data_IF_072015495322
#
_entry.id   IF_072015495322
#
_cell.length_a   1.000
_cell.length_b   1.000
_cell.length_c   1.000
_cell.angle_alpha   90.00
_cell.angle_beta   90.00
_cell.angle_gamma   90.00
#
_symmetry.space_group_name_H-M   'P 1'
#
loop_
_entity.id
_entity.type
_entity.pdbx_description
1 polymer ?
#
# COMPACT_ATOMS: atom_id res chain seq x y z
N UNK A 1 15.46 -7.26 -25.36
CA UNK A 1 16.67 -6.98 -25.00
C UNK A 1 17.25 -5.82 -25.63
N UNK A 2 17.60 -4.48 -25.26
CA UNK A 2 18.12 -3.75 -26.07
C UNK A 2 19.51 -3.62 -26.82
N UNK A 3 20.57 -4.40 -25.56
CA UNK A 3 21.96 -5.25 -25.68
C UNK A 3 21.60 -6.14 -25.50
N UNK A 4 22.91 -7.10 -25.36
CA UNK A 4 23.01 -8.16 -25.11
C UNK A 4 23.22 -8.31 -23.49
N UNK A 5 23.16 -9.21 -22.87
CA UNK A 5 23.08 -9.30 -21.52
C UNK A 5 22.99 -10.62 -20.75
N UNK A 6 23.40 -11.06 -19.75
CA UNK A 6 22.98 -12.33 -18.97
C UNK A 6 22.70 -12.21 -17.80
N UNK A 7 21.06 -13.77 -17.78
CA UNK A 7 20.14 -14.32 -16.95
C UNK A 7 21.19 -14.79 -16.17
N UNK A 8 21.68 -15.03 -15.47
CA UNK A 8 21.77 -16.14 -14.43
C UNK A 8 23.43 -16.82 -15.29
N UNK A 9 22.72 -18.13 -15.54
CA UNK A 9 23.63 -18.79 -16.51
C UNK A 9 23.50 -18.69 -17.87
N UNK A 10 22.62 -17.88 -18.21
CA UNK A 10 22.24 -18.01 -19.34
C UNK A 10 22.46 -16.17 -20.35
N UNK A 11 23.08 -16.35 -21.19
CA UNK A 11 23.26 -15.58 -22.06
C UNK A 11 22.11 -15.14 -23.44
N UNK A 12 21.75 -13.57 -23.14
CA UNK A 12 20.47 -13.19 -24.08
C UNK A 12 20.92 -12.09 -24.76
N UNK A 13 20.59 -12.35 -26.09
CA UNK A 13 21.38 -11.46 -27.15
C UNK A 13 20.07 -10.37 -27.50
N UNK A 14 20.65 -9.50 -27.75
CA UNK A 14 19.95 -8.29 -28.20
C UNK A 14 19.21 -8.41 -29.14
N UNK A 15 17.44 -7.89 -28.90
CA UNK A 15 16.24 -8.39 -29.69
C UNK A 15 15.55 -9.73 -28.46
N UNK A 16 15.99 -10.08 -28.00
CA UNK A 16 15.00 -11.06 -26.92
C UNK A 16 14.10 -10.97 -26.52
N UNK A 17 12.98 -11.12 -26.57
CA UNK A 17 11.34 -10.79 -25.83
C UNK A 17 11.29 -11.39 -24.80
N UNK A 18 11.23 -11.23 -23.61
CA UNK A 18 11.29 -11.57 -22.03
C UNK A 18 10.15 -10.79 -21.18
N UNK A 19 9.27 -12.05 -21.19
CA UNK A 19 8.06 -12.10 -20.04
C UNK A 19 8.37 -12.74 -18.52
N UNK A 20 8.09 -11.60 -17.59
CA UNK A 20 8.45 -11.80 -16.40
C UNK A 20 7.04 -12.42 -15.92
N UNK A 21 7.28 -13.40 -15.56
CA UNK A 21 5.66 -14.21 -14.53
C UNK A 21 5.76 -13.47 -13.73
N UNK A 22 4.77 -12.26 -13.40
CA UNK A 22 4.87 -12.19 -11.75
C UNK A 22 3.73 -13.07 -11.03
N UNK A 23 2.57 -13.64 -11.77
CA UNK A 23 1.79 -14.84 -11.50
C UNK A 23 2.97 -16.26 -10.85
N UNK A 24 4.02 -16.49 -11.65
CA UNK A 24 4.59 -17.19 -10.97
C UNK A 24 5.65 -17.28 -9.66
N UNK A 25 5.81 -15.74 -9.35
CA UNK A 25 6.51 -15.33 -8.21
C UNK A 25 6.34 -14.84 -7.19
N UNK A 26 4.84 -14.40 -7.55
CA UNK A 26 3.30 -14.35 -6.40
C UNK A 26 3.16 -15.67 -5.85
N UNK A 27 3.41 -16.59 -6.28
CA UNK A 27 2.87 -17.75 -6.37
C UNK A 27 3.70 -19.09 -6.07
N UNK A 28 5.32 -18.47 -5.77
CA UNK A 28 6.35 -19.71 -6.19
C UNK A 28 6.29 -20.39 -4.62
N UNK A 29 6.24 -21.61 -4.02
CA UNK A 29 6.83 -22.25 -2.97
C UNK A 29 7.93 -22.05 -2.68
N UNK A 30 8.50 -21.92 -3.68
CA UNK A 30 10.26 -21.69 -3.10
C UNK A 30 10.49 -20.35 -2.27
N UNK A 31 9.47 -19.40 -2.85
CA UNK A 31 9.60 -18.00 -2.03
C UNK A 31 8.46 -18.09 -1.10
N UNK A 32 7.12 -18.33 -0.84
CA UNK A 32 6.30 -18.21 -0.53
C UNK A 32 5.65 -19.14 0.69
N UNK A 33 5.25 -19.47 1.68
CA UNK A 33 4.72 -20.71 2.45
C UNK A 33 3.19 -20.36 1.93
N UNK A 34 2.56 -21.45 1.72
CA UNK A 34 1.14 -21.14 0.88
C UNK A 34 0.94 -20.52 0.51
N UNK A 35 1.16 -20.69 -0.75
CA UNK A 35 1.56 -19.36 -2.01
C UNK A 35 0.05 -18.97 -2.25
N UNK A 36 -0.83 -20.15 -2.31
CA UNK A 36 -2.27 -20.06 -2.79
C UNK A 36 -3.16 -20.02 -1.67
N UNK A 37 -2.48 -19.47 -0.71
CA UNK A 37 -3.55 -19.60 0.40
C UNK A 37 -4.14 -18.11 0.63
N UNK A 38 -5.10 -17.19 0.86
CA UNK A 38 -5.37 -15.85 1.13
C UNK A 38 -4.81 -15.59 2.45
N UNK A 39 -4.14 -15.53 2.61
CA UNK A 39 -3.78 -15.24 4.32
C UNK A 39 -2.90 -13.27 4.45
N UNK A 40 -3.85 -12.25 4.92
CA UNK A 40 -3.56 -11.36 4.99
C UNK A 40 -2.11 -10.98 5.91
N UNK A 41 -2.15 -11.90 6.97
CA UNK A 41 -1.53 -11.32 7.63
C UNK A 41 0.04 -12.58 7.75
N UNK A 42 0.27 -12.60 6.47
CA UNK A 42 1.79 -13.30 5.95
C UNK A 42 2.84 -11.92 5.81
N UNK A 43 2.21 -10.64 5.91
CA UNK A 43 2.80 -9.39 5.96
C UNK A 43 2.90 -8.33 7.46
N UNK A 44 3.81 -9.02 8.55
CA UNK A 44 3.34 -8.21 9.96
C UNK A 44 3.03 -6.60 9.61
N UNK A 45 2.09 -6.54 10.38
CA UNK A 45 1.30 -5.00 10.61
C UNK A 45 2.41 -3.71 11.09
N UNK A 46 3.43 -4.49 12.21
CA UNK A 46 4.17 -3.90 12.70
C UNK A 46 5.73 -3.42 11.77
N UNK A 47 6.00 -4.53 10.38
CA UNK A 47 6.66 -4.18 9.84
C UNK A 47 6.68 -3.30 8.27
N UNK A 48 7.81 -2.49 7.86
CA UNK A 48 7.01 -2.07 6.64
C UNK A 48 6.11 -2.48 5.51
N UNK A 49 5.04 -1.94 4.85
CA UNK A 49 4.50 -2.26 3.72
C UNK A 49 5.33 -3.22 2.66
N UNK A 50 4.64 -4.36 2.15
CA UNK A 50 5.58 -5.33 1.37
C UNK A 50 5.80 -4.65 -0.04
N UNK A 51 6.49 -4.34 0.03
CA UNK A 51 7.18 -4.22 -1.99
C UNK A 51 7.83 -4.99 -2.66
N UNK A 52 8.36 -4.55 -3.66
CA UNK A 52 9.51 -4.77 -4.57
C UNK A 52 11.33 -4.92 -4.04
N UNK A 53 11.24 -4.38 -2.85
CA UNK A 53 12.31 -4.13 -2.14
C UNK A 53 12.83 -4.71 -0.89
N UNK A 54 11.29 -4.60 -0.27
CA UNK A 54 11.32 -5.54 0.80
C UNK A 54 11.43 -6.75 0.30
N UNK A 55 10.77 -7.52 0.08
CA UNK A 55 10.73 -8.73 -0.55
C UNK A 55 11.77 -9.39 -1.63
N UNK A 56 12.91 -8.58 -2.22
CA UNK A 56 14.17 -8.71 -2.86
C UNK A 56 13.37 -9.36 -4.38
N UNK A 57 12.58 -8.44 -4.76
CA UNK A 57 11.71 -8.43 -6.12
C UNK A 57 10.76 -9.83 -5.85
N UNK A 58 10.48 -10.40 -5.27
CA UNK A 58 9.78 -11.61 -5.12
C UNK A 58 7.91 -10.80 -4.99
N UNK A 59 8.19 -9.86 -4.26
CA UNK A 59 6.69 -9.11 -4.55
C UNK A 59 6.97 -8.09 -5.72
N UNK A 60 6.17 -7.93 -6.71
CA UNK A 60 5.70 -7.09 -7.53
C UNK A 60 4.39 -6.49 -7.74
N UNK A 61 3.72 -5.56 -6.73
CA UNK A 61 2.03 -5.36 -7.25
C UNK A 61 2.19 -4.36 -8.07
N UNK A 62 2.96 -3.69 -8.24
CA UNK A 62 3.45 -2.07 -8.81
C UNK A 62 4.25 -2.05 -9.60
N UNK A 63 5.14 -3.71 -10.08
CA UNK A 63 6.78 -3.40 -11.06
C UNK A 63 7.76 -3.30 -10.08
N UNK A 64 8.82 -2.68 -10.55
CA UNK A 64 9.74 -2.15 -10.30
C UNK A 64 10.48 -1.26 -10.78
N UNK A 65 11.57 -0.80 -10.18
CA UNK A 65 12.85 0.01 -10.92
C UNK A 65 12.22 1.23 -11.86
N UNK A 66 13.00 1.77 -12.70
CA UNK A 66 12.72 3.07 -13.62
C UNK A 66 11.63 3.22 -14.22
N UNK A 67 10.33 2.06 -14.22
CA UNK A 67 9.60 1.85 -15.05
C UNK A 67 8.24 1.12 -13.93
N UNK A 68 8.33 1.40 -12.73
CA UNK A 68 7.43 1.10 -11.70
C UNK A 68 6.57 2.01 -11.66
N UNK A 69 5.33 1.51 -11.73
CA UNK A 69 3.71 2.36 -11.77
C UNK A 69 4.05 3.82 -10.50
N UNK A 70 3.58 4.71 -11.81
CA UNK A 70 4.08 6.10 -11.19
C UNK A 70 2.28 6.29 -10.15
N UNK A 71 1.69 5.29 -10.06
CA UNK A 71 -0.05 5.61 -9.62
C UNK A 71 -0.06 4.97 -8.59
N UNK A 72 0.62 4.29 -7.71
CA UNK A 72 1.31 3.15 -7.08
C UNK A 72 0.45 3.38 -5.40
N UNK A 73 0.81 4.72 -5.25
CA UNK A 73 0.71 5.29 -3.90
C UNK A 73 -1.14 5.81 -4.18
N UNK A 74 -1.61 6.09 -5.38
CA UNK A 74 -3.18 6.42 -5.44
C UNK A 74 -3.93 4.94 -5.58
N UNK A 75 -3.40 4.35 -6.09
CA UNK A 75 -4.40 2.90 -6.25
C UNK A 75 -4.47 2.52 -4.66
N UNK A 76 -3.30 2.56 -3.97
CA UNK A 76 -3.27 2.02 -2.44
C UNK A 76 -4.37 2.41 -1.63
N UNK A 77 -4.05 3.61 -1.74
CA UNK A 77 -5.43 4.99 -0.80
C UNK A 77 -6.50 4.43 -1.20
N UNK A 78 -6.58 4.46 -2.81
CA UNK A 78 -8.41 3.84 -3.36
C UNK A 78 -8.08 2.43 -2.72
N UNK A 79 -7.84 1.99 -2.91
CA UNK A 79 -8.36 0.43 -2.75
C UNK A 79 -8.48 0.22 -1.18
N UNK A 80 -7.79 1.12 -0.17
CA UNK A 80 -7.95 0.79 0.94
C UNK A 80 -9.10 1.75 1.59
N UNK A 81 -9.47 2.47 0.66
CA UNK A 81 -10.57 3.67 1.17
C UNK A 81 -12.23 2.77 0.48
N UNK A 82 -12.03 2.01 -0.22
CA UNK A 82 -12.90 1.38 -1.07
C UNK A 82 -13.22 0.36 -0.27
N UNK A 83 -12.48 -0.52 0.00
CA UNK A 83 -12.62 -1.50 0.93
C UNK A 83 -13.24 -1.48 2.13
N UNK A 84 -12.41 -0.43 3.00
CA UNK A 84 -13.05 -0.30 4.06
C UNK A 84 -14.49 0.56 4.51
N UNK A 85 -14.58 1.29 3.46
CA UNK A 85 -16.40 1.73 3.19
C UNK A 85 -17.01 0.20 2.88
N UNK A 86 -16.97 -0.37 2.07
CA UNK A 86 -17.60 -1.43 1.79
C UNK A 86 -17.68 -2.57 2.79
N UNK A 87 -16.74 -2.91 3.49
CA UNK A 87 -16.59 -3.77 4.73
C UNK A 87 -17.16 -3.05 5.69
N UNK A 88 -17.04 -1.57 6.27
CA UNK A 88 -18.26 -0.96 7.34
C UNK A 88 -19.17 -1.05 7.09
N UNK A 89 -19.86 -0.92 5.72
CA UNK A 89 -21.51 -1.14 5.30
C UNK A 89 -21.98 -2.11 5.06
N UNK A 90 -21.23 -3.02 4.34
CA UNK A 90 -22.02 -4.09 3.97
C UNK A 90 -21.63 -5.83 4.33
N UNK A 91 -22.04 -6.55 4.27
CA UNK A 91 -21.63 -7.96 4.73
C UNK A 91 -21.88 -8.51 2.65
N UNK A 92 -20.65 -8.85 2.63
CA UNK A 92 -20.53 -9.91 0.69
C UNK A 92 -20.98 -11.76 1.08
N UNK A 93 -22.12 -12.03 0.23
CA UNK A 93 -21.87 -13.71 0.19
C UNK A 93 -21.79 -14.22 -1.46
N UNK A 94 -21.75 -15.32 -1.36
CA UNK A 94 -22.05 -15.89 -3.12
C UNK A 94 -23.39 -15.97 -2.75
N UNK A 95 -23.67 -14.97 -4.20
CA UNK A 95 -25.40 -15.38 -4.70
C UNK A 95 -25.43 -16.96 -5.09
N UNK A 96 -26.68 -17.21 -4.53
CA UNK A 96 -27.40 -18.30 -4.84
C UNK A 96 -26.94 -18.59 -6.48
N UNK A 97 -26.65 -19.80 -6.62
CA UNK A 97 -26.70 -20.31 -7.91
C UNK A 97 -25.57 -19.13 -8.65
N UNK A 98 -24.48 -18.52 -8.14
CA UNK A 98 -23.64 -18.06 -9.16
C UNK A 98 -22.65 -18.94 -9.85
N UNK A 99 -21.89 -18.90 -10.76
CA UNK A 99 -21.30 -19.82 -11.60
C UNK A 99 -19.84 -19.63 -10.69
N UNK A 100 -19.21 -20.73 -11.47
CA UNK A 100 -17.95 -20.70 -10.56
C UNK A 100 -17.18 -19.44 -10.96
N UNK A 101 -16.06 -18.91 -10.38
CA UNK A 101 -15.44 -18.07 -11.07
C UNK A 101 -14.11 -18.31 -11.09
N UNK A 102 -14.08 -18.68 -12.50
CA UNK A 102 -12.80 -18.71 -13.54
C UNK A 102 -12.39 -17.46 -13.69
N UNK A 103 -11.35 -17.43 -13.95
CA UNK A 103 -10.56 -16.25 -14.75
C UNK A 103 -9.84 -16.15 -16.12
N UNK A 104 -10.01 -15.20 -16.30
CA UNK A 104 -9.40 -14.69 -17.77
C UNK A 104 -8.14 -13.55 -17.64
N UNK A 105 -6.67 -13.78 -18.83
CA UNK A 105 -5.63 -13.18 -18.51
C UNK A 105 -6.00 -12.25 -19.73
N UNK A 106 -5.65 -10.89 -19.72
CA UNK A 106 -5.50 -10.23 -20.09
C UNK A 106 -4.42 -8.61 -19.79
N UNK A 107 -4.54 -7.48 -20.15
CA UNK A 107 -3.93 -6.40 -19.48
C UNK A 107 -3.97 -6.86 -18.03
N UNK A 108 -4.92 -7.11 -17.30
CA UNK A 108 -5.66 -7.33 -16.23
C UNK A 108 -6.30 -8.33 -16.12
N UNK A 109 -6.24 -9.58 -14.90
CA UNK A 109 -7.20 -10.70 -14.84
C UNK A 109 -8.54 -10.38 -14.60
N UNK A 110 -9.02 -10.92 -15.31
CA UNK A 110 -10.75 -10.85 -15.69
C UNK A 110 -11.69 -11.53 -14.72
N UNK A 111 -12.32 -12.15 -13.86
CA UNK A 111 -13.24 -13.33 -14.07
C UNK A 111 -14.24 -13.52 -15.45
N UNK A 112 -14.23 -14.59 -15.96
CA UNK A 112 -15.06 -15.34 -16.68
C UNK A 112 -16.19 -14.91 -16.95
N UNK A 113 -16.91 -14.98 -15.71
CA UNK A 113 -18.80 -14.73 -16.04
C UNK A 113 -19.29 -13.61 -14.58
N UNK A 114 -18.27 -12.42 -13.94
CA UNK A 114 -18.78 -12.07 -13.19
C UNK A 114 -18.47 -12.91 -11.90
N UNK A 115 -18.31 -11.52 -10.75
CA UNK A 115 -18.62 -11.72 -9.40
C UNK A 115 -19.41 -11.64 -8.84
N UNK A 116 -20.59 -12.38 -8.76
CA UNK A 116 -22.00 -12.57 -8.95
C UNK A 116 -21.99 -12.46 -7.03
N UNK A 117 -22.48 -11.56 -6.13
CA UNK A 117 -22.86 -11.64 -4.43
C UNK A 117 -24.03 -11.26 -4.18
N UNK A 118 -24.48 -11.93 -3.04
CA UNK A 118 -25.41 -11.04 -2.74
C UNK A 118 -24.84 -10.11 -1.42
N UNK A 119 -25.38 -8.82 -1.04
CA UNK A 119 -25.15 -7.67 -0.51
C UNK A 119 -26.11 -7.15 0.57
N UNK A 120 -26.04 -7.57 1.65
CA UNK A 120 -26.36 -6.82 2.87
C UNK A 120 -25.84 -6.08 3.61
N UNK A 121 -26.43 -4.95 4.04
CA UNK A 121 -26.26 -3.45 4.73
C UNK A 121 -25.97 -4.24 6.17
N UNK A 122 -25.08 -4.18 6.62
CA UNK A 122 -24.16 -4.17 8.19
C UNK A 122 -24.91 -3.25 9.04
N UNK A 123 -25.99 -4.16 10.49
CA UNK A 123 -26.36 -3.12 11.07
C UNK A 123 -25.37 -2.86 12.22
N UNK A 124 -24.23 -2.20 11.76
CA UNK A 124 -23.17 -1.16 12.47
C UNK A 124 -23.79 -0.74 13.83
N UNK A 125 -23.23 -1.63 15.14
CA UNK A 125 -24.21 -0.52 16.44
C UNK A 125 -23.78 0.75 16.54
N UNK A 126 -24.45 1.66 16.76
CA UNK A 126 -23.98 3.31 16.83
C UNK A 126 -23.06 2.74 18.14
N UNK A 127 -21.94 3.22 17.67
CA UNK A 127 -20.43 3.13 18.61
C UNK A 127 -20.60 3.88 20.24
N UNK A 128 -21.27 2.62 21.09
CA UNK A 128 -21.70 3.22 22.31
C UNK A 128 -20.40 4.17 22.58
N UNK A 129 -20.51 5.04 22.93
CA UNK A 129 -19.44 5.99 22.86
C UNK A 129 -18.13 5.66 23.12
N UNK A 130 -17.24 6.14 22.55
CA UNK A 130 -16.03 6.07 23.15
C UNK A 130 -15.42 7.22 24.20
N UNK A 131 -16.14 7.19 25.28
CA UNK A 131 -15.92 7.99 26.78
C UNK A 131 -14.53 8.38 27.19
N UNK A 132 -13.86 9.58 25.99
CA UNK A 132 -12.71 9.65 26.74
C UNK A 132 -12.84 10.10 27.72
N UNK A 133 -12.36 9.48 29.25
CA UNK A 133 -12.39 10.07 30.12
C UNK A 133 -11.29 11.27 30.07
N UNK A 134 -12.26 12.33 30.32
CA UNK A 134 -10.21 13.28 30.24
C UNK A 134 -9.90 12.92 31.66
N UNK A 135 -8.63 13.08 31.28
CA UNK A 135 -7.26 12.78 32.82
C UNK A 135 -7.35 15.04 32.74
N UNK A 136 -7.71 14.84 34.27
CA UNK A 136 -7.58 16.14 34.83
C UNK A 136 -6.36 17.05 34.43
N UNK A 137 -6.24 18.17 33.48
CA UNK A 137 -5.54 19.06 33.02
C UNK A 137 -4.50 19.70 34.02
N UNK A 138 -3.34 19.16 33.71
CA UNK A 138 -2.21 19.62 34.93
C UNK A 138 -1.89 20.93 33.82
N UNK A 139 -2.21 22.23 35.07
CA UNK A 139 -1.77 23.52 34.66
C UNK A 139 -0.74 23.53 34.39
N UNK A 140 -0.68 24.06 33.53
CA UNK A 140 0.18 25.01 32.73
C UNK A 140 0.43 26.08 33.70
N UNK A 141 1.84 26.36 34.13
CA UNK A 141 2.37 27.34 34.92
C UNK A 141 2.40 28.64 33.78
N UNK A 142 1.64 29.23 34.48
CA UNK A 142 1.64 31.31 33.52
C UNK A 142 3.27 31.94 33.64
N UNK A 143 3.62 31.73 32.43
CA UNK A 143 4.86 32.37 32.34
C UNK A 143 4.63 33.98 32.64
N UNK A 144 4.93 34.26 33.88
CA UNK A 144 5.04 36.07 34.00
C UNK A 144 6.21 36.76 33.39
N UNK A 145 5.42 37.47 32.38
CA UNK A 145 6.13 38.52 31.49
C UNK A 145 6.96 39.39 32.42
N UNK A 146 8.46 39.27 32.23
CA UNK A 146 9.43 39.88 32.50
C UNK A 146 9.46 41.96 31.76
N UNK A 147 9.17 42.82 32.26
CA UNK A 147 8.74 44.17 31.37
C UNK A 147 9.92 44.83 31.72
N UNK A 148 11.09 44.05 31.15
CA UNK A 148 12.49 45.23 30.80
C UNK A 148 13.75 44.72 29.89
N UNK A 149 12.85 44.87 28.68
CA UNK A 149 14.16 44.65 27.40
C UNK A 149 13.76 45.03 26.27
N UNK A 150 13.38 46.85 26.17
CA UNK A 150 13.22 47.13 25.06
C UNK A 150 14.47 47.65 24.93
N UNK A 151 15.00 47.20 23.79
CA UNK A 151 15.84 48.93 22.69
C UNK A 151 17.17 48.00 22.40
N UNK A 152 17.21 47.41 21.07
CA UNK A 152 18.00 48.47 19.62
C UNK A 152 17.45 47.97 18.63
N UNK A 153 17.08 48.74 17.67
CA UNK A 153 16.98 48.08 15.98
C UNK A 153 18.09 48.55 15.25
N UNK A 154 18.55 47.26 14.02
CA UNK A 154 19.58 47.84 13.63
C UNK A 154 19.21 46.93 12.29
N UNK A 155 18.75 46.67 11.47
CA UNK A 155 18.91 46.14 9.61
C UNK A 155 20.73 45.98 9.22
N UNK A 156 20.70 45.42 8.01
CA UNK A 156 20.64 44.27 7.76
C UNK A 156 22.11 43.65 6.92
N UNK A 157 22.01 42.42 6.92
CA UNK A 157 23.17 41.77 5.97
C UNK A 157 23.47 40.30 6.29
N UNK A 158 23.84 40.05 5.15
CA UNK A 158 24.35 38.61 5.20
C UNK A 158 23.85 36.84 4.94
N UNK A 159 23.65 36.93 3.64
CA UNK A 159 23.51 35.46 3.26
C UNK A 159 24.76 34.31 3.54
N UNK A 160 23.84 33.15 4.12
CA UNK A 160 25.33 31.94 4.06
C UNK A 160 24.73 30.67 3.50
N UNK A 161 25.54 29.46 3.30
CA UNK A 161 25.00 28.96 1.66
C UNK A 161 24.88 27.71 1.51
N UNK A 162 24.61 26.99 1.21
CA UNK A 162 23.80 25.95 0.29
C UNK A 162 25.21 24.78 0.35
N UNK A 163 25.72 23.99 1.01
CA UNK A 163 26.33 22.91 0.83
C UNK A 163 25.88 21.78 0.00
N UNK A 164 27.14 21.15 -0.83
CA UNK A 164 26.91 20.53 -2.29
C UNK A 164 26.94 19.11 -1.21
#
# INVERSE_FOLDING_TARGET
ALEDDQLGPYAIPKGTDIFISVWNLHRSPDLWEQPDTFNPDRFPTDLPMPNEVTEDYAYLPFGGGRRKCIGDQFALFESVVAMAVLARRFEFSMAPGAPLVGMTMGATIHTTKGLQMTVVRRDVPASSGMTHSAAPAAGCPAHAADPDAQAQAAAPGGGCPVKH
#
